data_IF_733778013906
#
_entry.id   IF_733778013906
#
_cell.length_a   1.000
_cell.length_b   1.000
_cell.length_c   1.000
_cell.angle_alpha   90.00
_cell.angle_beta   90.00
_cell.angle_gamma   90.00
#
_symmetry.space_group_name_H-M   'P 1'
#
loop_
_entity.id
_entity.type
_entity.pdbx_description
1 polymer ?
#
# COMPACT_ATOMS: atom_id res chain seq x y z
N UNK A 1 10.36 -0.60 -10.93
CA UNK A 1 10.59 -0.82 -9.48
C UNK A 1 9.87 -2.01 -8.53
N UNK A 2 9.96 -2.09 -7.11
CA UNK A 2 9.57 -2.63 -6.25
C UNK A 2 8.29 -2.50 -5.19
N UNK A 3 7.66 -3.33 -5.15
CA UNK A 3 6.12 -3.70 -4.16
C UNK A 3 6.21 -3.91 -3.72
N UNK A 4 6.34 -3.57 -2.08
CA UNK A 4 5.75 -4.68 -1.21
C UNK A 4 4.81 -4.03 -0.64
N UNK A 5 3.72 -5.29 0.27
CA UNK A 5 2.67 -5.53 0.34
C UNK A 5 2.71 -6.46 1.85
N UNK A 6 3.11 -5.76 2.72
CA UNK A 6 2.61 -6.64 4.35
C UNK A 6 1.68 -6.50 4.78
N UNK A 7 0.50 -7.67 4.60
CA UNK A 7 -0.90 -7.56 5.24
C UNK A 7 -1.04 -7.87 6.97
N UNK A 8 0.40 -7.94 7.31
CA UNK A 8 0.24 -8.37 8.94
C UNK A 8 -0.60 -9.22 9.59
N UNK A 9 -1.35 -8.51 10.49
CA UNK A 9 -2.75 -9.02 11.10
C UNK A 9 -3.50 -9.96 10.01
N UNK A 10 -3.71 -9.17 8.99
CA UNK A 10 -4.61 -9.70 8.27
C UNK A 10 -4.09 -11.51 7.86
N UNK A 11 -2.62 -12.26 7.80
CA UNK A 11 -2.33 -12.88 7.23
C UNK A 11 -2.26 -13.04 5.73
N UNK A 12 -1.33 -13.86 5.05
CA UNK A 12 -0.96 -13.93 4.04
C UNK A 12 0.72 -13.25 3.81
N UNK A 13 1.12 -12.85 5.25
CA UNK A 13 2.16 -12.58 5.16
C UNK A 13 2.69 -11.29 4.10
N UNK A 14 4.60 -11.00 3.96
CA UNK A 14 4.81 -10.20 2.93
C UNK A 14 4.58 -11.01 1.58
N UNK A 15 4.15 -9.76 0.30
CA UNK A 15 4.35 -9.83 -0.55
C UNK A 15 5.36 -9.07 -1.61
N UNK A 16 5.80 -9.20 -2.76
CA UNK A 16 7.20 -8.47 -3.00
C UNK A 16 6.92 -8.98 -4.78
N UNK A 17 6.49 -7.89 -5.36
CA UNK A 17 6.19 -7.97 -7.02
C UNK A 17 6.56 -6.33 -7.16
N UNK A 18 7.25 -6.95 -8.60
CA UNK A 18 7.30 -5.66 -9.36
C UNK A 18 6.68 -4.99 -10.45
N UNK A 19 6.68 -3.48 -10.40
CA UNK A 19 6.20 -2.50 -11.31
C UNK A 19 6.61 -1.97 -12.31
N UNK A 20 6.51 -2.87 -13.57
CA UNK A 20 7.54 -2.39 -14.99
C UNK A 20 7.31 -0.77 -15.23
N UNK A 21 8.28 -0.01 -15.81
CA UNK A 21 8.45 1.13 -16.08
C UNK A 21 9.16 2.04 -15.06
N UNK A 22 8.00 3.27 -15.24
CA UNK A 22 8.45 4.30 -14.23
C UNK A 22 6.84 4.80 -13.58
N UNK A 23 6.47 4.15 -12.68
CA UNK A 23 5.17 4.44 -12.64
C UNK A 23 4.89 5.82 -11.90
N UNK A 24 3.85 6.57 -12.26
CA UNK A 24 3.31 7.98 -11.76
C UNK A 24 3.19 8.15 -10.33
N UNK A 25 3.03 7.34 -10.01
CA UNK A 25 2.31 7.18 -8.58
C UNK A 25 1.99 5.90 -7.65
N UNK A 26 2.42 5.74 -6.62
CA UNK A 26 2.38 4.83 -5.26
C UNK A 26 1.51 3.95 -6.20
N UNK A 27 0.06 4.70 -6.36
CA UNK A 27 -1.48 3.75 -6.40
C UNK A 27 -0.99 2.59 -7.86
N UNK A 28 -0.28 3.51 -9.01
CA UNK A 28 0.32 2.87 -10.32
C UNK A 28 1.26 2.27 -10.24
N UNK A 29 2.24 2.04 -8.61
CA UNK A 29 3.00 0.85 -9.03
C UNK A 29 2.26 -0.45 -8.65
N UNK A 30 1.74 -0.06 -7.37
CA UNK A 30 0.92 -1.16 -6.61
C UNK A 30 -0.09 -1.60 -7.59
N UNK A 31 -0.91 -1.29 -8.40
CA UNK A 31 -1.62 -1.93 -9.12
C UNK A 31 -0.58 -2.33 -10.50
N UNK A 32 0.14 -1.90 -11.08
CA UNK A 32 1.11 -2.17 -12.40
C UNK A 32 1.96 -3.44 -11.72
N UNK A 33 1.75 -3.51 -10.51
CA UNK A 33 3.29 -4.98 -9.29
C UNK A 33 1.89 -5.93 -9.46
N UNK A 34 0.31 -5.57 -9.71
CA UNK A 34 -0.54 -7.24 -10.19
C UNK A 34 -1.44 -6.83 -9.27
N UNK A 35 -1.46 -5.90 -8.14
CA UNK A 35 -1.83 -6.21 -6.57
C UNK A 35 -3.37 -5.61 -7.34
N UNK A 36 -4.38 -5.91 -6.87
CA UNK A 36 -5.83 -5.21 -6.96
C UNK A 36 -6.40 -4.30 -5.40
N UNK A 37 -6.70 -3.40 -6.09
CA UNK A 37 -7.21 -2.53 -5.16
C UNK A 37 -8.45 -2.28 -5.08
N UNK A 38 -9.10 -1.86 -3.76
CA UNK A 38 -10.50 -1.27 -3.60
C UNK A 38 -10.32 -0.04 -2.63
N UNK A 39 -10.84 0.86 -3.14
CA UNK A 39 -11.10 2.36 -2.73
C UNK A 39 -12.51 2.17 -1.62
N UNK A 40 -12.65 3.39 -1.06
CA UNK A 40 -13.49 3.57 -0.06
C UNK A 40 -14.81 4.18 -1.15
N UNK A 41 -16.27 4.03 -1.04
CA UNK A 41 -17.35 3.91 -1.41
C UNK A 41 -17.33 5.86 -1.59
N UNK A 42 -16.96 6.47 -0.25
CA UNK A 42 -17.01 7.87 -0.04
C UNK A 42 -16.05 8.66 -0.85
N UNK A 43 -14.95 8.27 -0.99
CA UNK A 43 -13.92 8.71 -1.67
C UNK A 43 -12.74 8.20 -2.07
N UNK A 44 -13.34 7.15 -2.80
CA UNK A 44 -12.45 6.46 -4.05
C UNK A 44 -11.43 5.68 -3.55
N UNK A 45 -10.27 5.82 -4.31
CA UNK A 45 -8.82 5.16 -4.13
C UNK A 45 -8.28 6.84 -3.20
N UNK A 46 -8.69 7.65 -2.94
CA UNK A 46 -7.94 8.84 -1.81
C UNK A 46 -7.71 7.80 -0.58
N UNK A 47 -8.12 6.78 -0.02
CA UNK A 47 -8.60 5.84 1.04
C UNK A 47 -8.22 4.25 0.13
N UNK A 48 -7.42 3.50 0.10
CA UNK A 48 -7.40 1.89 -0.51
C UNK A 48 -7.60 1.38 1.21
N UNK A 49 -8.73 1.02 0.82
CA UNK A 49 -9.64 -0.07 1.96
C UNK A 49 -9.10 -1.63 1.93
N UNK A 50 -8.97 -1.83 0.77
CA UNK A 50 -8.59 -3.05 0.36
C UNK A 50 -7.29 -3.24 -0.18
N UNK A 51 -6.37 -4.34 -0.35
CA UNK A 51 -5.15 -5.10 -1.31
C UNK A 51 -5.48 -6.30 -1.06
N UNK A 52 -5.49 -6.95 -2.54
CA UNK A 52 -6.28 -8.34 -2.72
C UNK A 52 -7.01 -9.18 -2.03
N UNK A 53 -8.09 -7.99 -1.66
CA UNK A 53 -9.20 -8.36 -0.92
C UNK A 53 -9.39 -8.42 0.55
N UNK A 54 -8.08 -8.18 0.99
CA UNK A 54 -8.05 -7.81 2.24
C UNK A 54 -7.87 -6.46 3.06
N UNK A 55 -8.44 -6.24 4.48
CA UNK A 55 -9.28 -6.93 5.15
C UNK A 55 -10.62 -7.42 3.99
N UNK A 56 -11.30 -8.37 4.13
CA UNK A 56 -12.67 -9.45 3.35
C UNK A 56 -13.71 -7.77 3.67
N UNK A 57 -14.68 -8.14 2.81
CA UNK A 57 -15.98 -7.35 2.99
C UNK A 57 -16.68 -7.26 3.91
N UNK A 58 -16.69 -8.58 4.36
CA UNK A 58 -17.58 -8.35 6.16
C UNK A 58 -16.63 -7.76 7.02
N UNK A 59 -15.03 -7.82 6.94
CA UNK A 59 -14.21 -7.11 8.23
C UNK A 59 -14.52 -5.55 8.15
N UNK A 60 -14.02 -5.44 6.25
CA UNK A 60 -13.70 -3.78 6.39
C UNK A 60 -15.06 -3.49 5.28
N UNK A 61 -16.48 -2.95 5.37
CA UNK A 61 -17.23 -2.69 3.96
C UNK A 61 -16.54 -1.63 3.21
N UNK A 62 -15.60 -0.80 3.09
CA UNK A 62 -15.08 -0.11 2.69
C UNK A 62 -16.17 1.35 2.28
N UNK A 63 -16.66 2.00 3.25
CA UNK A 63 -18.10 2.90 3.12
C UNK A 63 -17.51 4.57 3.14
N UNK A 64 -16.30 4.46 4.23
CA UNK A 64 -15.92 5.75 4.93
C UNK A 64 -14.32 5.71 4.96
N UNK A 65 -13.97 6.28 5.50
CA UNK A 65 -12.54 6.52 5.80
C UNK A 65 -11.79 5.05 6.72
N UNK A 66 -11.11 4.43 6.88
CA UNK A 66 -10.85 3.09 7.52
C UNK A 66 -10.44 4.09 8.82
N UNK A 67 -10.46 2.98 9.66
CA UNK A 67 -10.23 3.32 11.38
C UNK A 67 -8.61 3.18 11.41
N UNK A 68 -8.28 4.20 12.50
CA UNK A 68 -6.61 4.61 12.42
C UNK A 68 -6.15 3.75 13.62
N UNK A 69 -6.58 2.84 13.66
CA UNK A 69 -5.96 1.51 14.22
C UNK A 69 -6.22 -0.04 13.13
N UNK A 70 -6.33 0.16 11.90
CA UNK A 70 -7.01 -0.74 10.55
C UNK A 70 -6.64 0.02 9.74
N UNK A 71 -5.55 0.24 8.79
CA UNK A 71 -5.45 0.98 7.78
C UNK A 71 -4.70 0.21 6.95
N UNK A 72 -4.34 0.51 5.73
CA UNK A 72 -3.48 0.72 4.43
C UNK A 72 -2.78 1.90 4.79
N UNK A 73 -1.68 1.73 5.63
CA UNK A 73 -0.36 2.35 5.63
C UNK A 73 0.57 2.25 4.29
N UNK A 74 1.22 3.95 3.83
CA UNK A 74 1.70 3.56 2.63
C UNK A 74 3.44 4.15 3.08
N UNK A 75 3.91 3.70 2.30
CA UNK A 75 5.67 3.76 2.51
C UNK A 75 6.49 4.32 1.51
N UNK A 76 7.86 4.56 1.41
CA UNK A 76 8.90 4.56 0.14
C UNK A 76 10.19 4.21 0.70
N UNK A 77 10.84 4.03 0.00
CA UNK A 77 12.51 3.76 0.96
C UNK A 77 13.11 3.51 -0.84
N UNK A 78 14.52 3.76 -0.10
CA UNK A 78 15.54 3.48 -1.45
C UNK A 78 16.00 1.70 -1.16
N UNK A 79 16.31 0.85 -1.86
CA UNK A 79 16.86 -0.77 -1.76
C UNK A 79 17.89 -0.75 -0.49
N UNK A 80 17.72 -1.93 0.90
CA UNK A 80 18.13 -1.65 1.88
C UNK A 80 18.25 -0.59 2.92
N UNK A 81 17.57 0.64 2.31
CA UNK A 81 17.30 1.95 3.17
C UNK A 81 16.26 1.39 4.28
N UNK A 82 15.59 2.82 4.45
CA UNK A 82 15.03 2.89 5.49
C UNK A 82 13.72 3.08 5.27
N UNK A 83 12.60 2.78 5.39
CA UNK A 83 10.82 2.72 5.43
C UNK A 83 10.67 4.17 5.61
N UNK A 84 10.33 4.94 5.18
CA UNK A 84 9.62 6.23 5.45
C UNK A 84 8.32 5.94 5.19
N UNK A 85 7.32 6.73 6.33
CA UNK A 85 5.82 6.65 6.26
C UNK A 85 5.34 7.86 5.26
N UNK A 86 4.71 8.05 3.93
CA UNK A 86 3.95 8.79 3.23
C UNK A 86 3.26 9.86 3.67
N UNK A 87 3.85 11.23 3.30
CA UNK A 87 3.03 12.47 4.12
C UNK A 87 1.80 12.61 2.95
N UNK A 88 2.12 12.44 1.83
CA UNK A 88 1.45 12.63 0.74
C UNK A 88 0.55 11.38 0.53
N UNK A 89 -0.74 11.12 -0.24
CA UNK A 89 -1.95 9.78 -0.94
C UNK A 89 -0.80 9.82 -2.39
N UNK A 90 -1.02 8.23 -1.57
CA UNK A 90 -0.37 7.30 -2.93
C UNK A 90 -0.46 7.26 -4.33
N UNK A 91 -2.06 8.09 -4.35
CA UNK A 91 -2.22 8.87 -5.80
C UNK A 91 -1.47 10.30 -6.40
N UNK A 92 -1.05 10.77 -5.12
CA UNK A 92 -0.21 12.07 -5.46
C UNK A 92 1.51 12.30 -5.22
N UNK A 93 1.84 10.76 -4.63
CA UNK A 93 3.18 10.67 -4.35
C UNK A 93 4.16 10.00 -5.98
N UNK A 94 4.48 11.07 -6.08
CA UNK A 94 5.60 10.46 -7.62
C UNK A 94 6.95 9.55 -7.00
N UNK A 95 7.06 8.47 -7.63
CA UNK A 95 8.12 7.65 -6.88
C UNK A 95 9.22 7.82 -7.57
N UNK A 96 10.75 8.29 -7.49
CA UNK A 96 11.84 8.06 -8.05
C UNK A 96 12.13 6.65 -8.56
N UNK A 97 12.75 6.71 -9.95
CA UNK A 97 13.14 5.20 -10.47
C UNK A 97 13.84 5.03 -9.50
N UNK A 98 13.79 3.66 -9.29
CA UNK A 98 14.32 2.32 -8.86
C UNK A 98 14.16 2.52 -7.08
N UNK A 99 13.26 3.25 -6.13
CA UNK A 99 12.48 3.26 -5.19
C UNK A 99 11.95 1.38 -4.98
N UNK A 100 11.68 1.76 -3.41
CA UNK A 100 10.69 0.78 -3.28
C UNK A 100 9.65 1.27 -2.42
N UNK A 101 8.43 0.62 -3.06
CA UNK A 101 7.15 1.20 -2.49
C UNK A 101 6.66 0.44 -1.46
N UNK A 102 6.24 0.74 -0.15
CA UNK A 102 5.82 -0.15 0.43
C UNK A 102 4.23 0.01 1.25
N UNK A 103 3.51 -1.10 1.66
CA UNK A 103 2.02 -1.22 1.74
C UNK A 103 2.23 -1.88 3.26
N UNK A 104 1.53 -1.57 4.69
CA UNK A 104 1.25 -2.27 5.48
C UNK A 104 -0.16 -1.99 6.34
N UNK A 105 -0.65 -3.10 6.24
CA UNK A 105 -2.20 -3.04 7.33
C UNK A 105 -1.39 -3.05 8.73
N UNK A 106 -2.38 -2.04 9.17
CA UNK A 106 -2.48 -1.83 10.69
C UNK A 106 -2.85 -0.78 11.36
N UNK A 107 -1.89 -0.10 12.16
CA UNK A 107 -2.02 1.14 13.27
C UNK A 107 -1.17 1.70 12.17
N UNK A 108 -0.23 2.01 10.81
CA UNK A 108 0.46 2.79 10.66
C UNK A 108 2.04 2.06 10.95
N UNK A 109 2.00 1.19 11.33
CA UNK A 109 3.54 0.31 11.54
C UNK A 109 4.38 0.03 9.85
N UNK A 110 5.35 -0.02 9.81
CA UNK A 110 6.36 0.18 8.69
C UNK A 110 6.18 -1.11 7.94
N UNK A 111 6.27 -2.08 6.81
CA UNK A 111 6.34 -3.37 6.19
C UNK A 111 7.23 -3.85 7.56
N UNK A 112 7.40 -5.09 7.71
CA UNK A 112 7.99 -6.30 8.72
C UNK A 112 9.52 -6.55 8.16
N UNK A 113 9.72 -6.11 7.03
CA UNK A 113 11.11 -6.40 6.09
C UNK A 113 12.08 -5.16 5.66
N UNK A 114 12.64 -5.28 5.39
CA UNK A 114 13.85 -4.10 5.01
C UNK A 114 13.39 -3.93 3.43
N UNK A 115 13.73 -2.65 2.89
CA UNK A 115 12.97 -2.11 1.56
C UNK A 115 14.30 -3.50 0.75
#
# INVERSE_FOLDING_TARGET
MTVVVDFASLGGGVTRACALGDPASGLTALTGAGFTITGTKRWGLAFVCRINGLPTAATEPCLNTPSASAYWSYWHATPGGTWSYSSAGASSYNPAPGTVEGWAFGSGAAPSVAP
#
